data_IF_446067667485
#
_entry.id   IF_446067667485
#
_cell.length_a   1.000
_cell.length_b   1.000
_cell.length_c   1.000
_cell.angle_alpha   90.00
_cell.angle_beta   90.00
_cell.angle_gamma   90.00
#
_symmetry.space_group_name_H-M   'P 1'
#
loop_
_entity.id
_entity.type
_entity.pdbx_description
1 polymer ?
#
# COMPACT_ATOMS: atom_id res chain seq x y z
N UNK A 1 -2.63 -6.56 -5.35
CA UNK A 1 -2.44 -7.76 -6.23
C UNK A 1 -2.16 -6.98 -7.34
N UNK A 2 -3.15 -6.74 -7.97
CA UNK A 2 -3.43 -6.49 -9.55
C UNK A 2 -1.39 -6.05 -10.09
N UNK A 3 -1.06 -5.00 -9.43
CA UNK A 3 0.02 -4.75 -10.23
C UNK A 3 1.39 -5.86 -9.80
N UNK A 4 1.31 -6.27 -9.22
CA UNK A 4 2.27 -7.44 -8.90
C UNK A 4 1.57 -8.63 -10.03
N UNK A 5 0.61 -8.57 -10.42
CA UNK A 5 0.37 -9.47 -11.27
C UNK A 5 0.33 -9.29 -13.13
N UNK A 6 0.36 -7.83 -13.20
CA UNK A 6 0.68 -7.03 -13.94
C UNK A 6 2.39 -7.01 -14.69
N UNK A 7 3.02 -6.97 -13.37
CA UNK A 7 4.39 -7.05 -13.34
C UNK A 7 5.11 -8.48 -13.94
N UNK A 8 4.09 -9.17 -13.05
CA UNK A 8 5.05 -10.91 -13.25
C UNK A 8 4.73 -11.06 -14.79
N UNK A 9 3.45 -10.60 -14.48
CA UNK A 9 2.61 -11.15 -16.59
C UNK A 9 3.79 -10.84 -17.47
N UNK A 10 4.60 -9.35 -17.67
CA UNK A 10 4.95 -8.33 -18.51
C UNK A 10 6.28 -8.66 -18.28
N UNK A 11 6.97 -9.99 -16.88
CA UNK A 11 7.85 -10.07 -17.43
C UNK A 11 8.29 -12.04 -17.77
N UNK A 12 7.23 -12.27 -17.37
CA UNK A 12 7.21 -14.03 -18.19
C UNK A 12 7.16 -13.81 -20.16
N UNK A 13 6.66 -12.45 -20.98
CA UNK A 13 6.88 -11.93 -21.97
C UNK A 13 5.19 -13.23 -22.85
N UNK A 14 4.16 -13.13 -21.62
CA UNK A 14 3.35 -13.71 -22.17
C UNK A 14 3.32 -15.56 -22.59
N UNK A 15 4.56 -15.55 -21.81
CA UNK A 15 4.14 -17.24 -21.20
C UNK A 15 3.75 -17.55 -19.94
N UNK A 16 1.99 -17.82 -20.54
CA UNK A 16 1.27 -18.69 -19.64
C UNK A 16 0.78 -17.32 -18.81
N UNK A 17 -0.15 -17.41 -17.96
CA UNK A 17 -1.21 -16.40 -16.83
C UNK A 17 -0.18 -16.76 -15.51
N UNK A 18 -0.38 -15.91 -15.42
CA UNK A 18 -0.05 -15.88 -13.71
C UNK A 18 -1.04 -15.23 -12.78
N UNK A 19 -1.92 -16.52 -12.08
CA UNK A 19 -2.95 -16.12 -11.02
C UNK A 19 -2.48 -15.82 -9.78
N UNK A 20 -3.55 -15.20 -9.06
CA UNK A 20 -3.61 -14.42 -7.57
C UNK A 20 -2.90 -15.81 -6.86
N UNK A 21 -3.24 -16.88 -7.06
CA UNK A 21 -3.28 -18.25 -6.17
C UNK A 21 -2.20 -18.87 -6.59
N UNK A 22 -1.27 -18.57 -7.76
CA UNK A 22 -0.11 -18.68 -8.18
C UNK A 22 1.15 -17.72 -7.02
N UNK A 23 0.59 -16.77 -6.60
CA UNK A 23 1.38 -16.02 -5.97
C UNK A 23 1.39 -15.92 -4.44
N UNK A 24 0.05 -16.35 -4.11
CA UNK A 24 -0.01 -16.97 -2.67
C UNK A 24 0.94 -17.97 -2.31
N UNK A 25 0.60 -19.47 -3.10
CA UNK A 25 1.65 -20.73 -3.49
C UNK A 25 2.64 -20.23 -3.28
N UNK A 26 3.49 -19.83 -3.51
CA UNK A 26 5.07 -19.16 -4.37
C UNK A 26 5.49 -18.64 -2.95
N UNK A 27 4.57 -17.15 -2.32
CA UNK A 27 4.73 -16.87 -0.83
C UNK A 27 4.74 -18.01 -0.15
N UNK A 28 3.99 -18.50 0.05
CA UNK A 28 3.76 -19.78 1.00
C UNK A 28 5.30 -20.63 0.77
N UNK A 29 5.66 -21.01 -0.44
CA UNK A 29 6.58 -21.83 0.10
C UNK A 29 8.22 -21.20 -0.33
N UNK A 30 8.39 -19.84 -0.53
CA UNK A 30 9.26 -18.93 -0.09
C UNK A 30 8.87 -18.32 1.63
N UNK A 31 8.17 -18.50 2.32
CA UNK A 31 8.23 -18.44 4.11
C UNK A 31 9.10 -18.99 4.74
N UNK A 32 9.90 -20.15 4.75
CA UNK A 32 10.63 -21.18 5.57
C UNK A 32 11.88 -20.31 5.15
N UNK A 33 12.55 -19.75 3.71
CA UNK A 33 13.46 -18.72 3.49
C UNK A 33 14.03 -17.64 4.13
N UNK A 34 12.88 -17.16 5.04
CA UNK A 34 13.08 -16.24 5.96
C UNK A 34 13.05 -14.65 5.48
N UNK A 35 12.88 -14.59 3.68
CA UNK A 35 12.98 -13.70 2.86
C UNK A 35 11.70 -12.75 3.56
N UNK A 36 10.87 -12.93 4.13
CA UNK A 36 9.74 -11.69 4.62
C UNK A 36 8.87 -11.60 3.78
N UNK A 37 8.12 -11.82 2.63
CA UNK A 37 7.47 -12.24 2.07
C UNK A 37 6.54 -12.70 3.00
N UNK A 38 4.90 -12.04 2.77
CA UNK A 38 3.47 -12.04 3.69
C UNK A 38 2.84 -11.42 2.75
N UNK A 39 1.07 -12.14 2.37
CA UNK A 39 0.55 -11.88 1.87
C UNK A 39 -0.24 -11.52 2.56
N UNK A 40 -0.77 -9.71 3.26
CA UNK A 40 -1.35 -9.04 3.90
C UNK A 40 -3.20 -8.91 3.11
N UNK A 41 -4.34 -8.82 4.18
CA UNK A 41 -5.72 -7.96 3.24
C UNK A 41 -5.23 -6.53 4.21
N UNK A 42 -5.90 -6.05 3.14
CA UNK A 42 -5.74 -4.46 3.44
C UNK A 42 -7.16 -3.57 2.95
N UNK A 43 -8.12 -3.95 3.89
CA UNK A 43 -9.41 -3.22 3.22
C UNK A 43 -10.44 -3.76 2.31
N UNK A 44 -9.98 -5.25 2.35
CA UNK A 44 -10.39 -6.23 1.33
C UNK A 44 -9.50 -6.59 0.50
N UNK A 45 -8.35 -6.01 -0.26
CA UNK A 45 -7.63 -6.03 -1.19
C UNK A 45 -5.98 -6.59 -0.55
N UNK A 46 -6.16 -7.76 -1.34
CA UNK A 46 -4.82 -8.26 -0.52
C UNK A 46 -3.20 -7.79 -1.48
N UNK A 47 -2.25 -7.74 -0.76
CA UNK A 47 -1.19 -6.66 -0.34
C UNK A 47 -0.01 -7.77 -0.10
N UNK A 48 0.72 -7.79 -1.36
CA UNK A 48 2.59 -8.33 -0.32
C UNK A 48 3.12 -7.45 -0.08
N UNK A 49 3.97 -7.98 1.36
CA UNK A 49 4.77 -7.25 1.99
C UNK A 49 6.11 -8.05 1.13
N UNK A 50 6.96 -6.72 0.93
CA UNK A 50 8.38 -7.49 0.49
C UNK A 50 9.53 -7.45 1.43
N UNK A 51 9.34 -6.35 3.07
CA UNK A 51 10.04 -6.57 3.67
C UNK A 51 9.67 -6.37 5.28
N UNK A 52 10.05 -7.33 6.07
CA UNK A 52 9.77 -7.50 7.45
C UNK A 52 9.92 -6.35 8.29
N UNK A 53 8.79 -5.02 7.82
CA UNK A 53 8.70 -4.07 9.01
C UNK A 53 7.37 -4.32 9.65
N UNK A 54 7.22 -3.65 11.13
CA UNK A 54 6.26 -3.22 11.59
C UNK A 54 5.16 -1.84 10.77
N UNK A 55 4.19 -3.20 10.26
CA UNK A 55 2.90 -2.29 9.92
C UNK A 55 2.42 -2.13 10.64
N UNK A 56 2.13 -1.00 11.52
CA UNK A 56 1.11 -0.69 12.63
C UNK A 56 -0.24 -0.68 12.36
N UNK A 57 -1.65 -0.72 13.07
CA UNK A 57 -2.90 -0.91 12.71
C UNK A 57 -3.38 0.83 12.03
N UNK A 58 -2.53 1.77 11.98
CA UNK A 58 -3.10 3.02 11.65
C UNK A 58 -2.32 3.04 10.14
N UNK A 59 -1.17 2.37 9.96
CA UNK A 59 -0.48 2.69 8.38
C UNK A 59 -1.72 1.38 7.47
N UNK A 60 -2.06 0.82 8.18
CA UNK A 60 -3.36 -1.02 7.78
C UNK A 60 -3.99 0.37 6.92
N UNK A 61 -4.83 1.20 8.15
CA UNK A 61 -6.10 1.63 8.15
C UNK A 61 -6.16 3.03 7.00
N UNK A 62 -4.73 3.46 6.70
CA UNK A 62 -4.39 4.55 5.85
C UNK A 62 -4.24 3.76 4.48
N UNK A 63 -3.69 2.63 4.40
CA UNK A 63 -3.46 1.66 3.48
C UNK A 63 -4.15 1.84 2.44
N UNK A 64 -5.77 1.19 3.72
CA UNK A 64 -6.69 0.75 3.41
C UNK A 64 -7.98 1.84 2.41
N UNK A 65 -7.81 2.90 3.05
CA UNK A 65 -8.20 4.43 2.66
C UNK A 65 -8.05 4.68 1.19
N UNK A 66 -6.17 4.41 1.48
CA UNK A 66 -5.82 4.95 -0.05
C UNK A 66 -5.93 4.07 -1.47
N UNK A 67 -6.89 2.91 -1.08
CA UNK A 67 -7.26 2.00 -2.24
C UNK A 67 -8.48 2.05 -2.15
N UNK A 68 -9.17 2.85 -1.57
CA UNK A 68 -10.42 3.12 -2.03
C UNK A 68 -10.51 4.17 -3.42
N UNK A 69 -11.67 3.61 -4.69
CA UNK A 69 -11.22 4.36 -5.80
C UNK A 69 -11.08 6.24 -5.74
N UNK A 70 -12.05 6.80 -5.18
CA UNK A 70 -12.17 7.73 -5.35
C UNK A 70 -11.28 8.67 -4.27
N UNK A 71 -9.97 8.08 -3.84
CA UNK A 71 -8.49 8.43 -3.12
C UNK A 71 -8.22 8.50 -4.04
N UNK A 72 -7.49 7.29 -4.90
CA UNK A 72 -7.01 7.34 -5.69
C UNK A 72 -5.35 7.05 -5.25
N UNK A 73 -5.07 6.67 -4.20
CA UNK A 73 -3.82 7.03 -3.34
C UNK A 73 -2.95 8.59 -2.47
N UNK A 74 -4.10 9.66 -3.02
CA UNK A 74 -3.53 10.86 -2.03
C UNK A 74 -4.30 11.05 -1.14
N UNK A 75 -3.49 10.93 0.02
CA UNK A 75 -4.04 11.02 1.57
C UNK A 75 -3.56 12.51 1.86
N UNK A 76 -4.29 13.20 3.17
CA UNK A 76 -4.15 14.34 3.60
C UNK A 76 -4.76 13.65 5.44
N UNK A 77 -4.09 14.63 6.05
CA UNK A 77 -4.79 14.66 7.75
C UNK A 77 -6.10 14.84 7.72
N UNK A 78 -6.39 15.74 7.05
CA UNK A 78 -7.87 16.00 6.92
C UNK A 78 -8.94 15.32 6.47
N UNK A 79 -8.39 13.94 5.69
CA UNK A 79 -9.31 13.02 5.32
C UNK A 79 -9.11 12.44 6.49
N UNK A 80 -8.48 12.11 7.36
CA UNK A 80 -8.33 10.65 8.24
C UNK A 80 -9.33 11.30 9.40
N UNK A 81 -9.03 12.87 9.53
CA UNK A 81 -9.95 13.61 10.63
C UNK A 81 -11.86 12.91 9.95
N UNK A 82 -11.73 13.72 8.79
CA UNK A 82 -13.19 13.46 8.04
C UNK A 82 -13.77 12.11 7.86
N UNK A 83 -13.03 11.27 7.22
CA UNK A 83 -13.22 9.80 7.35
C UNK A 83 -13.01 8.76 8.07
N UNK A 84 -11.87 8.95 8.92
CA UNK A 84 -12.22 8.16 10.15
C UNK A 84 -12.58 8.67 11.74
N UNK A 85 -12.45 9.32 11.54
CA UNK A 85 -12.73 10.75 12.84
C UNK A 85 -11.61 10.36 13.85
N UNK A 86 -10.14 10.44 12.96
CA UNK A 86 -9.21 10.69 13.79
C UNK A 86 -8.58 12.12 14.59
N UNK A 87 -8.15 12.34 15.25
CA UNK A 87 -7.63 13.47 16.19
C UNK A 87 -6.32 13.82 15.09
N UNK A 88 -6.10 15.09 14.80
CA UNK A 88 -4.77 15.36 13.95
C UNK A 88 -3.75 15.37 14.42
N UNK A 89 -3.36 14.88 15.94
CA UNK A 89 -1.90 14.72 15.86
C UNK A 89 -1.56 13.13 15.92
N UNK A 90 -3.11 12.24 15.88
CA UNK A 90 -2.85 10.60 15.12
C UNK A 90 -2.63 10.45 13.87
N UNK A 91 -3.61 11.47 13.16
CA UNK A 91 -3.49 11.51 11.27
C UNK A 91 -1.76 12.13 10.79
N UNK A 92 -1.67 12.55 11.61
CA UNK A 92 -0.17 13.72 11.18
C UNK A 92 0.83 12.26 11.98
N UNK A 93 1.18 11.74 12.99
CA UNK A 93 1.84 10.71 13.38
C UNK A 93 1.53 9.43 12.34
N UNK A 94 0.77 8.80 12.05
CA UNK A 94 0.50 7.95 11.50
C UNK A 94 1.06 8.07 10.41
N UNK A 95 0.89 9.55 9.16
CA UNK A 95 1.34 9.71 7.97
C UNK A 95 2.88 10.19 7.76
N UNK A 96 3.73 10.57 9.20
CA UNK A 96 4.90 10.94 9.66
C UNK A 96 5.43 9.59 9.58
N UNK A 97 4.70 8.49 10.15
CA UNK A 97 5.65 7.26 10.17
C UNK A 97 5.44 6.69 8.95
N UNK A 98 4.56 6.71 8.00
CA UNK A 98 4.57 6.21 7.53
C UNK A 98 5.40 6.60 5.59
N UNK A 99 5.82 8.00 6.04
CA UNK A 99 6.74 8.28 5.46
C UNK A 99 8.38 7.83 5.80
N UNK A 100 8.67 8.62 6.74
CA UNK A 100 9.96 8.31 7.63
C UNK A 100 10.63 6.98 7.89
N UNK A 101 9.78 6.25 8.56
CA UNK A 101 9.51 4.91 8.96
C UNK A 101 9.85 3.73 8.35
N UNK A 102 8.60 3.67 7.37
CA UNK A 102 8.26 2.82 6.99
C UNK A 102 8.66 2.74 4.99
N UNK A 103 8.72 3.76 4.88
CA UNK A 103 8.99 4.57 3.57
C UNK A 103 7.42 4.44 2.28
N UNK A 104 6.38 4.06 2.91
CA UNK A 104 5.44 3.71 2.17
C UNK A 104 4.31 4.71 1.06
N UNK A 105 5.22 6.29 1.49
CA UNK A 105 4.21 7.23 0.80
C UNK A 105 5.51 8.09 0.68
N UNK A 106 4.86 9.43 -0.03
CA UNK A 106 5.65 10.35 -0.89
C UNK A 106 5.30 11.42 -0.44
N UNK A 107 5.69 12.74 0.14
CA UNK A 107 5.17 13.60 0.58
C UNK A 107 4.94 14.70 0.03
N UNK A 108 4.01 15.57 -1.01
CA UNK A 108 3.80 16.72 -1.70
C UNK A 108 3.18 17.74 -1.22
N UNK A 109 4.09 18.64 -0.98
CA UNK A 109 3.87 20.19 -0.12
C UNK A 109 3.22 20.90 -0.96
N UNK A 110 3.48 20.74 -2.50
CA UNK A 110 2.52 21.84 -3.13
C UNK A 110 1.21 21.42 -3.79
N UNK A 111 0.67 20.51 -3.23
CA UNK A 111 -0.97 20.20 -3.63
C UNK A 111 -1.66 21.12 -2.88
N UNK A 112 -3.25 21.44 -3.70
CA UNK A 112 -4.17 21.52 -3.53
C UNK A 112 -4.68 21.80 -2.28
N UNK A 113 -4.60 22.52 -1.60
CA UNK A 113 -5.51 22.82 0.01
C UNK A 113 -4.17 22.28 0.75
N UNK A 114 -2.85 22.13 0.24
CA UNK A 114 -1.43 22.14 1.49
C UNK A 114 -1.09 20.57 1.54
N UNK A 115 -0.30 20.07 2.17
CA UNK A 115 0.73 18.98 1.98
C UNK A 115 0.11 17.81 1.92
N UNK A 116 0.06 16.86 0.83
CA UNK A 116 -0.76 15.58 0.94
C UNK A 116 0.40 15.10 0.76
N UNK A 117 -0.03 13.60 1.14
CA UNK A 117 1.10 12.02 1.15
C UNK A 117 0.37 11.22 -0.05
N UNK A 118 1.11 11.01 -0.95
CA UNK A 118 0.99 10.11 -1.64
C UNK A 118 1.52 8.54 -1.39
N UNK A 119 0.25 7.39 -1.47
CA UNK A 119 0.39 5.92 -1.21
C UNK A 119 1.42 5.61 -2.21
N UNK A 120 2.37 4.76 -2.94
CA UNK A 120 2.56 4.36 -3.64
C UNK A 120 2.45 3.10 -4.21
N UNK A 121 1.79 2.06 -2.96
CA UNK A 121 0.87 0.67 -3.52
C UNK A 121 -0.06 1.26 -3.76
N UNK A 122 -0.71 1.98 -3.96
CA UNK A 122 -1.64 2.57 -4.02
C UNK A 122 -2.14 3.75 -5.99
N UNK A 123 -1.00 3.95 -6.18
CA UNK A 123 -0.89 4.26 -7.38
C UNK A 123 -0.95 3.72 -8.21
N UNK A 124 -1.95 4.22 -9.65
CA UNK A 124 -1.98 3.37 -10.87
C UNK A 124 -1.86 4.01 -11.87
N UNK A 125 -0.16 3.66 -12.37
CA UNK A 125 0.40 4.36 -13.13
C UNK A 125 -0.07 3.51 -14.97
N UNK A 126 -0.49 4.54 -15.75
CA UNK A 126 -1.12 4.67 -17.25
C UNK A 126 0.27 3.74 -17.86
N UNK A 127 0.26 3.15 -18.67
CA UNK A 127 1.11 2.46 -19.42
C UNK A 127 1.21 3.29 -21.07
#
# INVERSE_FOLDING_TARGET
MSELLRLLTKLRGGAGEVTEEDVMRSTKALKPLGAGYEVIDVGGTKMVRSVVKELDSDGVIVLGLAQEPDVGGRITEEMLVRRKGWEYGRARAALENMLLRDGLCWVDEQDQGGRAFWILSALTWED
#
